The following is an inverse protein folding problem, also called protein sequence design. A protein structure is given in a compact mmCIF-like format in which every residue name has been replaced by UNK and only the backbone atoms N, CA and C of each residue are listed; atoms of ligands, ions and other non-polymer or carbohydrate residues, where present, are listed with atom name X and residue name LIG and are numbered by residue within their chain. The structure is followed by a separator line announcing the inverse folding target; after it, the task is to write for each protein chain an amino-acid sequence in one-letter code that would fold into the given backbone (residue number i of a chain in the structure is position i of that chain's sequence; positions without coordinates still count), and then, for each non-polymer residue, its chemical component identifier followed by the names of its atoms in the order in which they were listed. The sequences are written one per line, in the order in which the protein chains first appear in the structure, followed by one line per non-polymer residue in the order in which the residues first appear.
data_IF_404863391354
#
_entry.id   IF_404863391354
#
_cell.length_a   1.000
_cell.length_b   1.000
_cell.length_c   1.000
_cell.angle_alpha   90.00
_cell.angle_beta   90.00
_cell.angle_gamma   90.00
#
_symmetry.space_group_name_H-M   'P 1'
#
loop_
_entity.id
_entity.type
_entity.pdbx_description
1 polymer ?
#
# COMPACT_ATOMS: atom_id res chain seq x y z
N UNK A 1 3.71 -3.27 -26.88
CA UNK A 1 4.32 -3.43 -25.83
C UNK A 1 2.86 -2.63 -24.64
N UNK A 2 2.35 -1.64 -25.38
CA UNK A 2 1.06 -0.95 -23.96
C UNK A 2 -0.02 -2.05 -23.78
N UNK A 3 -0.16 -2.97 -24.50
CA UNK A 3 -1.19 -4.00 -23.96
C UNK A 3 -0.66 -4.60 -22.59
N UNK A 4 0.69 -5.36 -22.82
CA UNK A 4 1.53 -6.13 -21.85
C UNK A 4 1.45 -5.32 -20.55
N UNK A 5 2.19 -4.09 -20.57
CA UNK A 5 2.20 -3.32 -19.78
C UNK A 5 0.73 -2.66 -18.67
N UNK A 6 0.08 -2.67 -19.31
CA UNK A 6 -1.39 -2.51 -18.76
C UNK A 6 -2.01 -4.27 -17.95
N UNK A 7 -1.33 -5.07 -18.55
CA UNK A 7 -1.89 -6.42 -18.27
C UNK A 7 -0.99 -6.61 -16.67
N UNK A 8 0.26 -6.19 -16.66
CA UNK A 8 1.23 -6.30 -15.62
C UNK A 8 0.79 -5.46 -15.00
N UNK A 9 0.96 -3.79 -14.76
CA UNK A 9 0.17 -2.92 -13.80
C UNK A 9 -1.12 -3.64 -13.22
N UNK A 10 -2.01 -3.82 -13.98
CA UNK A 10 -3.56 -4.23 -13.19
C UNK A 10 -3.09 -6.06 -12.18
N UNK A 11 -2.04 -6.46 -12.68
CA UNK A 11 -1.99 -7.79 -11.94
C UNK A 11 -1.09 -7.18 -10.94
N UNK A 12 0.40 -6.70 -10.59
CA UNK A 12 0.83 -6.06 -10.13
C UNK A 12 -0.31 -4.87 -8.53
N UNK A 13 -1.18 -3.92 -8.94
CA UNK A 13 -2.10 -3.47 -7.99
C UNK A 13 -2.74 -5.05 -7.71
N UNK A 14 -3.38 -5.62 -8.38
CA UNK A 14 -4.29 -6.86 -7.81
C UNK A 14 -3.59 -7.35 -6.46
N UNK A 15 -2.31 -7.56 -6.61
CA UNK A 15 -1.18 -8.63 -5.58
C UNK A 15 -1.45 -7.53 -5.04
N UNK A 16 -1.35 -5.97 -4.96
CA UNK A 16 -0.23 -5.31 -3.53
C UNK A 16 -2.20 -4.94 -2.72
N UNK A 17 -3.26 -4.85 -3.75
CA UNK A 17 -4.28 -4.95 -3.33
C UNK A 17 -5.40 -5.77 -2.05
N UNK A 18 -4.39 -7.37 -2.21
CA UNK A 18 -5.03 -8.98 -2.08
C UNK A 18 -4.89 -8.90 -0.43
N UNK A 19 -3.78 -7.80 0.17
CA UNK A 19 -3.84 -7.99 1.53
C UNK A 19 -4.88 -7.18 2.29
N UNK A 20 -5.31 -6.31 1.98
CA UNK A 20 -6.69 -5.22 2.27
C UNK A 20 -8.02 -5.57 1.90
N UNK A 21 -7.76 -6.85 0.68
CA UNK A 21 -9.61 -7.20 0.74
C UNK A 21 -9.65 -8.51 1.74
N UNK A 22 -8.39 -9.10 1.56
CA UNK A 22 -8.37 -10.40 2.76
C UNK A 22 -8.75 -9.58 4.19
N UNK A 23 -8.47 -8.29 4.81
CA UNK A 23 -8.82 -7.93 6.14
C UNK A 23 -10.37 -7.44 5.99
N UNK A 24 -10.48 -6.90 4.72
CA UNK A 24 -11.99 -6.69 4.91
C UNK A 24 -12.94 -7.81 4.59
N UNK A 25 -12.35 -8.99 3.84
CA UNK A 25 -13.11 -10.18 3.67
C UNK A 25 -13.51 -11.53 5.29
N UNK A 26 -12.71 -11.03 6.01
CA UNK A 26 -12.49 -11.65 7.13
C UNK A 26 -12.77 -11.47 8.10
N UNK A 27 -14.27 -10.54 8.61
CA UNK A 27 -14.96 -10.03 9.39
C UNK A 27 -15.36 -11.65 10.82
N UNK A 28 -14.03 -11.36 11.44
CA UNK A 28 -14.41 -12.33 12.51
C UNK A 28 -14.70 -11.80 13.70
N UNK A 29 -15.29 -12.50 14.05
CA UNK A 29 -16.63 -11.41 15.42
C UNK A 29 -15.59 -12.02 16.29
N UNK A 30 -14.68 -11.18 16.50
CA UNK A 30 -14.15 -10.87 17.89
C UNK A 30 -15.06 -10.94 19.14
N UNK A 31 -14.43 -10.99 19.74
CA UNK A 31 -14.84 -11.21 21.69
C UNK A 31 -14.96 -9.92 21.76
N UNK A 32 -15.36 -9.05 22.67
CA UNK A 32 -15.24 -7.25 22.79
C UNK A 32 -13.71 -7.81 23.86
N UNK A 33 -12.72 -7.35 23.06
CA UNK A 33 -11.47 -6.94 23.85
C UNK A 33 -11.55 -5.84 24.95
N UNK A 34 -11.96 -5.72 26.17
CA UNK A 34 -11.86 -4.41 27.03
C UNK A 34 -10.29 -4.12 27.05
N UNK A 35 -9.92 -2.97 26.14
CA UNK A 35 -8.51 -2.57 26.02
C UNK A 35 -8.27 -2.59 24.05
N UNK A 36 -9.90 -2.02 23.27
CA UNK A 36 -9.84 -1.36 22.27
C UNK A 36 -8.79 -0.89 21.99
N UNK A 37 -7.88 -0.60 20.68
CA UNK A 37 -6.84 0.47 20.69
C UNK A 37 -7.23 1.52 20.00
N UNK A 38 -6.81 2.83 21.10
CA UNK A 38 -7.48 4.24 20.69
C UNK A 38 -6.77 4.53 19.37
N UNK A 39 -5.88 4.46 18.84
CA UNK A 39 -5.09 4.35 17.55
C UNK A 39 -6.77 3.55 16.48
N UNK A 40 -7.32 2.83 16.72
CA UNK A 40 -8.85 2.32 15.86
C UNK A 40 -10.27 3.13 15.61
N UNK A 41 -9.77 3.77 16.91
CA UNK A 41 -11.41 4.33 16.97
C UNK A 41 -10.90 5.79 16.34
N UNK A 42 -9.83 6.45 15.62
CA UNK A 42 -10.23 8.11 15.13
C UNK A 42 -8.91 8.72 14.89
N UNK A 43 -7.81 8.25 15.85
CA UNK A 43 -6.45 9.14 15.13
C UNK A 43 -5.41 8.27 14.31
N UNK A 44 -6.17 6.69 13.96
CA UNK A 44 -5.85 5.84 13.16
C UNK A 44 -6.24 6.03 11.47
N UNK A 45 -7.18 6.65 11.57
CA UNK A 45 -7.55 7.09 9.90
C UNK A 45 -5.86 8.21 9.55
N UNK A 46 -5.75 9.43 10.67
CA UNK A 46 -5.04 10.36 10.60
C UNK A 46 -3.75 9.48 10.69
N UNK A 47 -3.01 8.94 11.15
CA UNK A 47 -2.61 7.67 11.01
C UNK A 47 -1.68 6.93 10.12
N UNK A 48 -2.86 6.32 9.08
CA UNK A 48 -3.16 5.95 8.20
C UNK A 48 -2.76 6.63 6.60
N UNK A 49 -3.28 7.46 6.86
CA UNK A 49 -3.21 8.81 5.65
C UNK A 49 -2.06 9.13 5.77
N UNK A 50 -1.40 9.25 6.63
CA UNK A 50 0.14 10.09 6.77
C UNK A 50 0.89 8.97 6.32
N UNK A 51 0.73 7.52 6.72
CA UNK A 51 1.79 6.35 6.37
C UNK A 51 1.40 5.80 4.85
N UNK A 52 0.08 6.06 4.14
CA UNK A 52 -0.22 6.10 3.30
C UNK A 52 1.02 7.28 2.11
N UNK A 53 0.83 8.27 3.32
CA UNK A 53 1.49 10.04 2.21
C UNK A 53 2.91 9.54 2.54
N UNK A 54 3.84 8.96 3.60
CA UNK A 54 5.07 8.48 3.27
C UNK A 54 5.76 7.73 2.90
N UNK A 55 4.60 6.43 2.59
CA UNK A 55 5.14 5.57 1.20
C UNK A 55 5.05 6.01 -0.07
N UNK A 56 4.20 6.62 -0.53
CA UNK A 56 4.35 7.65 -1.50
C UNK A 56 5.26 8.20 -1.99
N UNK A 57 5.41 9.32 -0.97
CA UNK A 57 6.30 10.21 -0.88
C UNK A 57 8.06 9.45 -0.75
N UNK A 58 8.24 8.66 -0.46
CA UNK A 58 9.25 7.87 -0.03
C UNK A 58 9.68 7.21 -1.80
N UNK A 59 8.50 6.43 -1.99
CA UNK A 59 9.01 5.87 -3.73
C UNK A 59 9.01 7.15 -4.47
N UNK A 60 7.99 8.14 -4.55
CA UNK A 60 8.41 9.51 -5.48
C UNK A 60 9.65 9.80 -5.50
N UNK A 61 10.06 9.76 -4.54
CA UNK A 61 11.86 10.75 -4.34
C UNK A 61 13.06 9.49 -4.44
N UNK A 62 12.73 8.28 -4.29
CA UNK A 62 13.40 7.10 -5.11
C UNK A 62 13.52 7.12 -6.15
N UNK A 63 12.00 7.10 -6.83
CA UNK A 63 12.48 6.65 -7.91
C UNK A 63 12.38 8.25 -9.19
N UNK A 64 13.00 9.34 -8.50
CA UNK A 64 13.29 10.62 -8.82
C UNK A 64 14.89 10.64 -8.62
N UNK A 65 15.70 9.74 -8.30
CA UNK A 65 17.18 9.35 -8.94
C UNK A 65 17.29 9.17 -9.88
N UNK A 66 18.10 10.28 -11.21
CA UNK A 66 18.18 10.26 -12.66
C UNK A 66 19.25 9.11 -12.57
N UNK A 67 19.34 7.92 -11.68
CA UNK A 67 20.52 6.62 -12.44
C UNK A 67 19.62 5.79 -13.76
N UNK A 68 19.26 6.72 -15.57
CA UNK A 68 19.54 5.98 -16.37
C UNK A 68 21.06 5.84 -16.96
N UNK A 69 21.62 5.94 -15.89
CA UNK A 69 22.95 5.54 -16.70
C UNK A 69 23.35 4.53 -16.40
N UNK A 70 23.09 3.82 -18.12
CA UNK A 70 23.58 2.47 -19.07
C UNK A 70 24.42 1.81 -18.25
N UNK A 71 24.61 0.96 -17.75
CA UNK A 71 25.87 0.22 -17.43
C UNK A 71 26.37 -1.22 -18.35
N UNK A 72 26.13 -0.38 -19.45
CA UNK A 72 26.63 -1.20 -20.40
C UNK A 72 27.51 -0.71 -21.67
N UNK A 73 28.91 -1.43 -21.46
CA UNK A 73 29.75 -0.75 -22.58
C UNK A 73 29.01 -0.35 -24.15
#
# INVERSE_FOLDING_TARGET
MKFRNIALATAAVSLAASPAIAEAAFDRSIAPIEGESEVAGGSGIILAVLAAAAIIGGIVIAADGDDDDAVSP
#
